data_IF_848023124927
#
_entry.id   IF_848023124927
#
_cell.length_a   1.000
_cell.length_b   1.000
_cell.length_c   1.000
_cell.angle_alpha   90.00
_cell.angle_beta   90.00
_cell.angle_gamma   90.00
#
_symmetry.space_group_name_H-M   'P 1'
#
loop_
_entity.id
_entity.type
_entity.pdbx_description
1 polymer ?
#
# COMPACT_ATOMS: atom_id res chain seq x y z
N UNK A 1 -18.06 -14.08 -5.64
CA UNK A 1 -17.35 -12.68 -6.11
C UNK A 1 -15.81 -13.29 -4.93
N UNK A 2 -14.88 -14.19 -5.58
CA UNK A 2 -14.22 -14.19 -5.35
C UNK A 2 -13.00 -13.43 -4.76
N UNK A 3 -12.88 -12.98 -4.00
CA UNK A 3 -11.56 -12.06 -3.02
C UNK A 3 -11.35 -13.43 -2.62
N UNK A 4 -9.52 -13.00 -3.02
CA UNK A 4 -8.38 -14.47 -2.12
C UNK A 4 -9.05 -14.35 -1.01
N UNK A 5 -9.22 -15.49 -0.25
CA UNK A 5 -9.63 -15.20 1.03
C UNK A 5 -8.47 -15.07 2.09
N UNK A 6 -6.88 -15.16 1.59
CA UNK A 6 -6.05 -15.15 2.32
C UNK A 6 -5.42 -13.55 2.18
N UNK A 7 -5.83 -12.53 1.82
CA UNK A 7 -5.31 -11.52 1.84
C UNK A 7 -5.74 -10.77 2.81
N UNK A 8 -6.26 -11.05 3.89
CA UNK A 8 -6.98 -10.59 5.40
C UNK A 8 -5.52 -10.36 5.77
N UNK A 9 -4.78 -10.57 5.87
CA UNK A 9 -3.59 -10.64 7.09
C UNK A 9 -2.47 -9.95 6.70
N UNK A 10 -2.78 -9.74 4.98
CA UNK A 10 -1.41 -8.59 4.56
C UNK A 10 -1.76 -7.44 4.51
N UNK A 11 -3.07 -7.15 4.59
CA UNK A 11 -4.20 -5.71 4.55
C UNK A 11 -3.92 -5.51 6.15
N UNK A 12 -3.89 -6.41 7.13
CA UNK A 12 -3.71 -6.00 8.51
C UNK A 12 -2.66 -5.42 9.26
N UNK A 13 -1.69 -6.35 8.27
CA UNK A 13 -0.29 -5.80 8.50
C UNK A 13 0.30 -4.57 8.02
N UNK A 14 -0.56 -4.18 6.63
CA UNK A 14 -0.07 -3.35 5.80
C UNK A 14 -0.87 -2.02 6.64
N UNK A 15 -1.95 -2.48 7.01
CA UNK A 15 -2.92 -1.09 7.61
C UNK A 15 -2.46 -0.72 8.91
N UNK A 16 -1.44 -1.55 9.33
CA UNK A 16 -0.36 -1.35 10.90
C UNK A 16 0.34 -0.23 10.41
N UNK A 17 1.18 -0.36 9.34
CA UNK A 17 2.35 0.53 8.78
C UNK A 17 1.84 1.91 7.87
N UNK A 18 0.82 1.78 7.36
CA UNK A 18 0.19 2.47 7.05
C UNK A 18 -0.76 4.11 8.20
N UNK A 19 -1.32 4.88 7.77
CA UNK A 19 -2.30 6.03 8.76
C UNK A 19 -3.71 5.18 8.56
N UNK A 20 -4.10 5.34 9.79
CA UNK A 20 -5.68 4.71 9.53
C UNK A 20 -6.59 5.26 8.43
N UNK A 21 -6.36 6.49 8.19
CA UNK A 21 -6.75 7.32 7.18
C UNK A 21 -6.74 6.90 5.51
N UNK A 22 -6.24 5.66 5.60
CA UNK A 22 -5.58 5.29 4.29
C UNK A 22 -6.96 3.84 3.70
N UNK A 23 -7.07 4.18 2.84
CA UNK A 23 -8.73 3.67 2.05
C UNK A 23 -7.48 2.71 1.17
N UNK A 24 -8.23 1.21 1.17
CA UNK A 24 -7.78 0.67 0.22
C UNK A 24 -8.15 0.96 -1.06
N UNK A 25 -7.19 0.97 -2.12
CA UNK A 25 -8.16 1.58 -3.54
C UNK A 25 -8.41 0.16 -4.44
N UNK A 26 -6.63 -0.91 -4.09
CA UNK A 26 -6.90 -1.80 -4.54
C UNK A 26 -5.73 -2.89 -4.13
N UNK A 27 -5.90 -4.02 -4.32
CA UNK A 27 -5.56 -5.55 -3.75
C UNK A 27 -5.58 -6.43 -4.57
N UNK A 28 -4.28 -7.13 -5.08
CA UNK A 28 -4.28 -8.01 -6.05
C UNK A 28 -3.18 -8.81 -5.73
N UNK A 29 -3.02 -10.30 -6.34
CA UNK A 29 -1.99 -11.36 -5.78
C UNK A 29 -1.52 -11.27 -7.15
N UNK A 30 0.04 -11.30 -6.86
CA UNK A 30 1.07 -11.05 -8.42
C UNK A 30 2.40 -11.95 -7.89
N UNK A 31 2.34 -13.24 -8.55
CA UNK A 31 3.26 -14.05 -8.62
C UNK A 31 3.90 -14.52 -7.21
N UNK A 32 3.07 -14.29 -6.44
CA UNK A 32 3.38 -15.11 -4.59
C UNK A 32 3.31 -13.41 -3.90
N UNK A 33 3.08 -12.38 -4.22
CA UNK A 33 3.26 -11.45 -3.97
C UNK A 33 1.58 -10.37 -3.39
N UNK A 34 1.35 -10.10 -2.70
CA UNK A 34 -0.19 -9.44 -2.02
C UNK A 34 0.68 -7.91 -2.39
N UNK A 35 0.04 -7.08 -3.71
CA UNK A 35 0.34 -5.59 -3.68
C UNK A 35 -1.26 -5.15 -3.19
N UNK A 36 -0.85 -4.28 -2.30
CA UNK A 36 -2.09 -3.88 -1.70
C UNK A 36 -2.03 -2.22 -1.85
N UNK A 37 -3.12 -1.62 -2.86
CA UNK A 37 -2.50 0.02 -2.87
C UNK A 37 -3.90 0.55 -1.96
N UNK A 38 -3.20 1.52 -1.06
CA UNK A 38 -4.33 2.48 -0.40
C UNK A 38 -3.94 4.31 -0.55
N UNK A 39 -5.22 4.71 -0.46
CA UNK A 39 -4.61 5.87 -0.29
C UNK A 39 -5.45 6.72 1.01
N UNK A 40 -4.58 7.57 0.94
CA UNK A 40 -4.42 8.66 2.11
C UNK A 40 -5.68 9.50 1.72
N UNK A 41 -6.22 10.09 2.86
CA UNK A 41 -7.11 11.43 2.83
C UNK A 41 -6.54 12.49 2.33
N UNK A 42 -5.20 12.55 2.45
CA UNK A 42 -4.45 13.52 2.16
C UNK A 42 -3.88 13.68 0.65
N UNK A 43 -4.33 12.37 -0.15
CA UNK A 43 -4.11 12.56 -1.28
C UNK A 43 -2.84 11.24 -1.70
N UNK A 44 -1.97 11.12 -0.45
CA UNK A 44 -0.42 10.43 -0.68
C UNK A 44 -0.79 9.04 -0.84
N UNK A 45 -0.77 8.30 -1.79
CA UNK A 45 -0.81 6.62 -2.11
C UNK A 45 0.39 5.99 -1.60
N UNK A 46 -0.11 5.07 -0.86
CA UNK A 46 0.81 4.14 -0.17
C UNK A 46 0.87 2.30 -1.16
N UNK A 47 1.73 2.25 -1.38
CA UNK A 47 1.81 0.64 -2.09
C UNK A 47 2.82 -0.16 -1.37
N UNK A 48 1.86 -0.90 -0.58
CA UNK A 48 2.56 -2.03 -0.23
C UNK A 48 2.19 -3.35 -0.60
N UNK A 49 3.84 -3.99 -0.83
CA UNK A 49 4.14 -5.38 -1.43
C UNK A 49 4.37 -6.30 0.25
N UNK A 50 3.49 -7.21 0.32
CA UNK A 50 3.29 -8.38 1.17
C UNK A 50 3.63 -9.75 0.87
N UNK A 51 4.09 -10.55 0.81
CA UNK A 51 4.84 -12.24 0.34
C UNK A 51 3.81 -12.94 0.91
N UNK A 52 3.02 -13.43 -0.29
CA UNK A 52 1.78 -14.45 -0.06
C UNK A 52 2.28 -15.88 1.34
N UNK A 53 3.39 -16.06 1.15
CA UNK A 53 3.67 -17.17 2.03
C UNK A 53 3.92 -16.70 3.08
N UNK A 54 4.09 -16.18 3.21
CA UNK A 54 4.83 -15.53 5.04
C UNK A 54 3.98 -14.50 5.65
N UNK A 55 3.45 -13.70 4.50
CA UNK A 55 2.77 -12.44 5.16
C UNK A 55 3.36 -11.62 6.12
N UNK A 56 4.86 -11.80 5.61
CA UNK A 56 5.64 -10.78 5.68
C UNK A 56 5.62 -9.39 4.80
N UNK A 57 5.58 -8.25 5.45
CA UNK A 57 5.90 -7.01 4.43
C UNK A 57 7.08 -6.78 3.88
N UNK A 58 7.27 -6.86 2.61
CA UNK A 58 8.71 -6.97 1.48
C UNK A 58 9.35 -5.10 1.52
N UNK A 59 8.17 -4.68 1.00
CA UNK A 59 7.85 -2.92 0.74
C UNK A 59 6.98 -2.57 1.37
N UNK A 60 6.80 -1.01 1.77
CA UNK A 60 5.88 -0.44 1.67
C UNK A 60 6.83 1.45 0.80
N UNK A 61 5.98 1.75 -0.36
CA UNK A 61 6.13 2.48 -1.22
C UNK A 61 4.89 3.68 -0.55
N UNK A 62 6.00 5.00 -0.49
CA UNK A 62 4.64 5.71 -0.11
C UNK A 62 5.05 6.83 -0.90
N UNK A 63 4.25 7.25 -2.29
CA UNK A 63 4.34 7.93 -3.33
C UNK A 63 3.23 9.38 -2.59
N UNK A 64 4.56 10.22 -2.17
CA UNK A 64 3.94 11.18 -2.50
C UNK A 64 3.34 11.96 -3.38
N UNK A 65 2.55 12.46 -3.69
CA UNK A 65 2.52 13.76 -4.89
C UNK A 65 3.09 14.71 -4.34
N UNK A 66 4.26 14.95 -3.84
CA UNK A 66 5.11 16.77 -3.90
C UNK A 66 4.90 16.96 -5.07
N UNK A 67 3.70 17.57 -5.05
CA UNK A 67 4.13 18.84 -6.06
C UNK A 67 5.10 19.70 -6.56
N UNK A 68 6.31 19.47 -6.56
CA UNK A 68 7.51 20.02 -6.43
C UNK A 68 7.50 21.12 -7.52
N UNK A 69 6.88 22.26 -7.58
CA UNK A 69 6.91 23.62 -8.00
C UNK A 69 8.01 24.39 -6.72
N UNK A 70 8.87 23.75 -6.24
CA UNK A 70 9.73 23.97 -5.30
C UNK A 70 11.33 23.75 -5.41
N UNK A 71 11.83 23.44 -7.03
CA UNK A 71 12.99 23.08 -6.52
C UNK A 71 13.17 23.90 -8.08
N UNK A 72 14.13 25.18 -8.02
CA UNK A 72 15.14 25.89 -7.24
C UNK A 72 14.90 26.68 -7.24
N UNK A 73 14.41 27.83 -6.34
CA UNK A 73 15.09 29.12 -5.91
C UNK A 73 16.86 28.90 -5.35
N UNK A 74 17.45 29.27 -6.06
CA UNK A 74 18.56 30.45 -6.29
C UNK A 74 19.46 30.49 -6.94
#
# INVERSE_FOLDING_TARGET
MAFASDNAAAIAVAKNEIPADSEVVNSYLDEGRYNINFRGADGVRYDVEVFALTNKVLEVEIDRVVNTKAQSAV
#
